data_IF_574237969506
#
_entry.id   IF_574237969506
#
_cell.length_a   1.000
_cell.length_b   1.000
_cell.length_c   1.000
_cell.angle_alpha   90.00
_cell.angle_beta   90.00
_cell.angle_gamma   90.00
#
_symmetry.space_group_name_H-M   'P 1'
#
loop_
_entity.id
_entity.type
_entity.pdbx_description
1 polymer ?
#
# COMPACT_ATOMS: atom_id res chain seq x y z
N UNK A 1 14.41 13.91 -20.85
CA UNK A 1 13.53 12.41 -20.37
C UNK A 1 13.61 12.15 -19.49
N UNK A 2 12.88 12.15 -18.34
CA UNK A 2 13.11 11.51 -17.07
C UNK A 2 12.34 9.88 -17.14
N UNK A 3 12.87 8.82 -16.99
CA UNK A 3 12.52 8.35 -16.63
C UNK A 3 11.26 7.81 -15.72
N UNK A 4 10.08 8.36 -16.02
CA UNK A 4 9.08 7.77 -14.65
C UNK A 4 8.63 6.05 -14.78
N UNK A 5 9.49 5.57 -14.16
CA UNK A 5 9.15 3.91 -14.06
C UNK A 5 8.48 3.96 -13.18
N UNK A 6 7.16 3.74 -13.24
CA UNK A 6 6.11 3.06 -12.41
C UNK A 6 6.47 1.86 -12.59
N UNK A 7 6.58 1.10 -10.67
CA UNK A 7 7.36 0.10 -10.58
C UNK A 7 6.30 -1.17 -11.04
N UNK A 8 4.55 -0.96 -11.23
CA UNK A 8 3.69 -1.51 -12.25
C UNK A 8 3.36 -1.16 -13.20
N UNK A 9 3.35 -2.33 -14.08
CA UNK A 9 2.40 -2.15 -15.79
C UNK A 9 0.85 -1.84 -15.57
N UNK A 10 0.61 -0.78 -16.43
CA UNK A 10 -0.88 -0.41 -15.94
C UNK A 10 -1.84 -1.86 -16.70
N UNK A 11 -2.71 -2.09 -16.19
CA UNK A 11 -3.72 -3.04 -16.06
C UNK A 11 -4.90 -2.56 -16.48
N UNK A 12 -5.82 -2.82 -17.42
CA UNK A 12 -7.23 -2.27 -17.27
C UNK A 12 -7.85 -3.37 -16.32
N UNK A 13 -8.72 -2.85 -15.38
CA UNK A 13 -9.85 -3.46 -14.56
C UNK A 13 -10.66 -4.52 -15.29
N UNK A 14 -11.20 -5.57 -14.70
CA UNK A 14 -11.96 -6.70 -15.31
C UNK A 14 -13.33 -6.07 -15.31
N UNK A 15 -14.26 -6.26 -16.03
CA UNK A 15 -15.51 -5.89 -16.35
C UNK A 15 -16.18 -6.10 -13.99
N UNK A 16 -15.73 -7.15 -14.04
CA UNK A 16 -16.67 -7.26 -12.51
C UNK A 16 -15.11 -7.17 -11.48
N UNK A 17 -14.75 -6.07 -11.78
CA UNK A 17 -13.59 -5.60 -10.67
C UNK A 17 -14.45 -4.70 -9.74
N UNK A 18 -13.79 -4.88 -8.19
CA UNK A 18 -14.40 -4.03 -7.26
C UNK A 18 -13.65 -2.83 -7.37
N UNK A 19 -15.27 -2.03 -7.40
CA UNK A 19 -15.10 -0.80 -7.46
C UNK A 19 -14.63 0.35 -6.36
N UNK A 20 -13.88 0.82 -5.93
CA UNK A 20 -14.07 2.13 -4.82
C UNK A 20 -13.69 3.38 -4.82
N UNK A 21 -14.78 4.04 -5.02
CA UNK A 21 -15.13 5.18 -4.76
C UNK A 21 -14.71 6.12 -4.07
N UNK A 22 -13.45 7.26 -4.24
CA UNK A 22 -13.11 7.87 -3.30
C UNK A 22 -13.36 9.39 -3.57
N UNK A 23 -13.61 10.19 -2.98
CA UNK A 23 -14.11 11.62 -2.75
C UNK A 23 -13.21 11.74 -1.63
N UNK A 24 -12.12 12.58 -2.30
CA UNK A 24 -11.64 13.41 -1.20
C UNK A 24 -11.48 14.67 -1.18
N UNK A 25 -11.39 15.09 0.00
CA UNK A 25 -11.85 16.80 0.28
C UNK A 25 -10.65 17.57 -0.38
N UNK A 26 -9.57 17.42 -0.53
CA UNK A 26 -8.47 17.88 -1.48
C UNK A 26 -8.10 17.59 -2.58
N UNK A 27 -7.94 18.80 -3.86
CA UNK A 27 -8.20 18.49 -5.36
C UNK A 27 -6.64 18.00 -5.93
N UNK A 28 -5.44 17.95 -4.79
CA UNK A 28 -4.31 17.68 -5.43
C UNK A 28 -3.28 16.46 -4.81
N UNK A 29 -2.94 16.87 -3.08
CA UNK A 29 -2.37 15.59 -2.65
C UNK A 29 -3.22 14.18 -2.60
N UNK A 30 -4.13 14.12 -2.25
CA UNK A 30 -4.71 13.04 -2.23
C UNK A 30 -5.09 12.14 -3.65
N UNK A 31 -5.74 12.98 -4.26
CA UNK A 31 -5.75 12.29 -5.80
C UNK A 31 -4.47 11.39 -6.60
N UNK A 32 -3.84 12.40 -5.84
CA UNK A 32 -1.83 11.93 -6.88
C UNK A 32 -1.54 11.05 -6.18
N UNK A 33 -1.82 10.72 -4.71
CA UNK A 33 -1.59 9.36 -4.03
C UNK A 33 -2.22 8.48 -4.35
N UNK A 34 -3.73 8.40 -4.54
CA UNK A 34 -4.43 7.52 -4.36
C UNK A 34 -4.09 6.67 -6.17
N UNK A 35 -4.16 7.63 -7.25
CA UNK A 35 -3.39 7.58 -8.27
C UNK A 35 -2.45 6.80 -8.77
N UNK A 36 -1.35 6.98 -7.49
CA UNK A 36 -0.32 5.91 -7.84
C UNK A 36 -0.82 3.96 -7.76
N UNK A 37 -2.34 4.06 -6.76
CA UNK A 37 -2.85 2.50 -6.99
C UNK A 37 -3.94 2.44 -7.75
N UNK A 38 -3.97 2.86 -9.00
CA UNK A 38 -5.00 2.83 -10.20
C UNK A 38 -3.96 1.91 -11.12
N UNK A 39 -4.96 0.83 -11.68
CA UNK A 39 -4.03 0.26 -12.60
C UNK A 39 -3.40 -1.10 -11.86
N UNK A 40 -3.09 -0.86 -10.99
CA UNK A 40 -1.91 -1.95 -10.64
C UNK A 40 -2.59 -3.60 -10.37
N UNK A 41 -3.97 -3.47 -9.88
CA UNK A 41 -4.22 -4.52 -10.19
C UNK A 41 -5.54 -4.97 -10.67
N UNK A 42 -5.93 -5.77 -11.97
CA UNK A 42 -7.26 -5.65 -12.25
C UNK A 42 -8.37 -6.27 -11.78
N UNK A 43 -8.47 -6.91 -10.93
CA UNK A 43 -9.49 -7.35 -9.72
C UNK A 43 -10.08 -5.99 -8.85
N UNK A 44 -9.51 -4.83 -9.23
CA UNK A 44 -9.83 -3.70 -8.34
C UNK A 44 -10.21 -2.25 -9.45
N UNK A 45 -10.94 -1.44 -9.02
CA UNK A 45 -10.46 0.16 -9.45
C UNK A 45 -10.95 0.94 -8.79
N UNK A 46 -10.07 2.17 -8.44
CA UNK A 46 -9.88 2.81 -7.47
C UNK A 46 -10.64 4.34 -8.30
N UNK A 47 -12.13 4.97 -8.21
CA UNK A 47 -12.54 5.93 -9.21
C UNK A 47 -12.76 6.96 -8.09
N UNK A 48 -11.26 7.90 -8.51
CA UNK A 48 -10.78 8.84 -7.60
C UNK A 48 -11.88 10.26 -7.63
N UNK A 49 -12.43 10.86 -7.46
CA UNK A 49 -13.63 11.95 -7.71
C UNK A 49 -13.00 13.24 -6.89
N UNK A 50 -12.44 13.99 -7.34
CA UNK A 50 -11.64 15.41 -6.83
C UNK A 50 -13.06 16.40 -6.81
N UNK A 51 -12.98 17.19 -5.89
CA UNK A 51 -14.50 17.96 -5.22
C UNK A 51 -14.30 19.32 -6.94
N UNK A 52 -15.63 19.71 -7.19
CA UNK A 52 -15.34 21.22 -8.11
C UNK A 52 -15.06 21.70 -7.16
N UNK A 53 -14.40 22.61 -8.06
CA UNK A 53 -13.86 24.31 -7.68
C UNK A 53 -14.22 25.09 -5.99
N UNK A 54 -15.64 24.52 -5.60
CA UNK A 54 -16.23 25.07 -4.66
C UNK A 54 -16.69 23.94 -3.58
N UNK A 55 -16.57 22.59 -3.71
CA UNK A 55 -17.54 21.45 -3.06
C UNK A 55 -16.00 20.63 -2.25
N UNK A 56 -15.72 21.71 -1.32
CA UNK A 56 -14.60 21.04 -0.57
C UNK A 56 -15.15 20.06 0.68
N UNK A 57 -16.26 21.22 1.28
CA UNK A 57 -17.32 20.67 2.89
C UNK A 57 -17.95 19.68 2.29
N UNK A 58 -17.52 18.62 3.83
CA UNK A 58 -18.09 17.61 3.77
C UNK A 58 -19.40 17.15 3.25
N UNK A 59 -20.19 18.49 3.52
CA UNK A 59 -21.59 18.06 2.84
C UNK A 59 -21.96 18.19 1.74
N UNK A 60 -20.81 18.98 1.04
CA UNK A 60 -20.92 19.00 -0.67
C UNK A 60 -20.68 17.76 -1.08
N UNK A 61 -19.61 17.16 -0.79
CA UNK A 61 -19.00 15.68 -1.01
C UNK A 61 -19.92 14.67 -1.12
N UNK A 62 -21.19 14.72 0.55
CA UNK A 62 -21.78 13.89 0.36
C UNK A 62 -22.71 13.80 -0.81
N UNK A 63 -23.04 15.54 -1.20
CA UNK A 63 -24.13 15.20 -2.01
C UNK A 63 -23.78 14.86 -3.86
N UNK A 64 -22.42 15.75 -3.83
CA UNK A 64 -21.59 15.60 -5.29
C UNK A 64 -21.88 13.73 -5.59
N UNK A 65 -21.44 12.91 -4.32
CA UNK A 65 -21.41 11.33 -3.99
C UNK A 65 -23.07 10.91 -4.64
N UNK A 66 -23.74 11.40 -3.70
CA UNK A 66 -25.53 10.72 -3.99
C UNK A 66 -25.56 11.26 -5.52
N UNK A 67 -25.46 11.87 -5.86
CA UNK A 67 -25.69 12.50 -7.39
C UNK A 67 -24.92 11.83 -8.34
N UNK A 68 -24.17 11.61 -8.08
CA UNK A 68 -23.13 10.63 -9.32
C UNK A 68 -23.35 9.04 -8.90
N UNK A 69 -23.95 8.30 -8.10
CA UNK A 69 -24.36 7.29 -7.24
C UNK A 69 -26.01 6.52 -6.97
N UNK A 70 -26.65 7.44 -7.04
CA UNK A 70 -27.21 7.24 -6.30
C UNK A 70 -28.88 7.26 -7.31
N UNK A 71 -29.41 6.61 -8.06
CA UNK A 71 -31.05 6.87 -8.60
C UNK A 71 -31.98 7.44 -7.75
N UNK A 72 -32.70 8.66 -8.41
CA UNK A 72 -33.67 9.21 -7.81
C UNK A 72 -34.51 9.77 -8.47
N UNK A 73 -35.79 10.11 -8.07
CA UNK A 73 -37.19 10.61 -9.27
C UNK A 73 -36.51 11.78 -10.20
N UNK A 74 -35.46 12.49 -9.11
CA UNK A 74 -34.91 13.72 -9.82
C UNK A 74 -33.63 13.52 -10.57
N UNK A 75 -33.06 12.51 -10.60
CA UNK A 75 -31.70 11.56 -11.00
C UNK A 75 -31.56 10.03 -11.69
N UNK A 76 -32.59 9.62 -13.09
CA UNK A 76 -32.69 8.62 -12.69
C UNK A 76 -31.83 8.06 -13.73
N UNK A 77 -30.61 8.57 -14.05
CA UNK A 77 -29.46 8.13 -14.61
C UNK A 77 -28.06 8.45 -14.01
N UNK A 78 -27.91 8.01 -12.98
CA UNK A 78 -26.67 8.50 -12.53
C UNK A 78 -25.34 8.18 -13.03
N UNK A 79 -24.26 8.79 -13.14
CA UNK A 79 -23.16 8.54 -13.42
C UNK A 79 -22.24 7.32 -13.12
N UNK A 80 -22.93 6.48 -12.35
CA UNK A 80 -22.06 5.40 -11.94
C UNK A 80 -23.46 4.69 -11.29
N UNK A 81 -23.14 2.89 -11.80
CA UNK A 81 -24.23 2.22 -10.98
C UNK A 81 -23.43 1.14 -9.96
N UNK A 82 -23.98 1.05 -8.42
CA UNK A 82 -23.34 0.45 -7.62
C UNK A 82 -23.58 -0.97 -7.53
N UNK A 83 -22.56 -1.65 -7.69
CA UNK A 83 -22.84 -3.08 -7.47
C UNK A 83 -22.67 -3.62 -5.89
N UNK A 84 -23.34 -4.83 -6.05
CA UNK A 84 -22.95 -5.67 -4.12
C UNK A 84 -21.67 -5.17 -3.50
N UNK A 85 -20.85 -5.63 -4.20
CA UNK A 85 -19.39 -5.61 -3.60
C UNK A 85 -18.56 -4.06 -3.49
N UNK A 86 -19.30 -3.11 -4.32
CA UNK A 86 -18.52 -1.52 -4.62
C UNK A 86 -18.74 -0.85 -2.95
N UNK A 87 -17.97 -0.12 -2.54
CA UNK A 87 -17.81 0.66 -1.64
C UNK A 87 -17.45 2.33 -2.10
N UNK A 88 -17.70 3.27 -1.15
CA UNK A 88 -17.91 4.74 -0.94
C UNK A 88 -16.99 5.00 -0.05
N UNK A 89 -16.13 6.00 -0.23
CA UNK A 89 -15.05 6.50 0.94
C UNK A 89 -15.17 7.97 0.71
N UNK A 90 -15.26 8.43 1.92
CA UNK A 90 -15.19 9.98 1.83
C UNK A 90 -13.49 10.20 2.75
N UNK A 91 -12.27 10.93 1.69
CA UNK A 91 -11.40 11.11 2.78
C UNK A 91 -11.21 12.31 3.16
N UNK A 92 -11.48 12.50 4.34
CA UNK A 92 -11.64 14.39 5.26
C UNK A 92 -10.71 14.12 5.85
N UNK A 93 -10.18 15.83 5.35
CA UNK A 93 -9.12 16.68 7.22
C UNK A 93 -10.38 17.02 7.98
N UNK A 94 -9.85 16.98 9.32
CA UNK A 94 -10.28 16.69 10.71
C UNK A 94 -10.34 18.38 11.04
N UNK A 95 -9.40 19.30 10.67
CA UNK A 95 -9.02 20.48 11.44
C UNK A 95 -10.35 22.20 11.51
N UNK A 96 -11.00 21.84 9.57
CA UNK A 96 -11.75 22.21 9.14
C UNK A 96 -13.05 22.30 9.01
N UNK A 97 -13.80 21.17 9.70
CA UNK A 97 -14.89 21.01 9.99
C UNK A 97 -15.43 20.41 11.10
N UNK A 98 -14.56 20.02 12.65
CA UNK A 98 -15.15 19.38 13.62
C UNK A 98 -16.63 18.94 13.37
N UNK A 99 -17.48 20.19 13.75
CA UNK A 99 -19.17 20.27 13.59
C UNK A 99 -19.98 19.65 12.68
N UNK A 100 -19.13 19.80 11.47
CA UNK A 100 -20.04 18.98 10.42
C UNK A 100 -20.06 17.66 9.70
N UNK A 101 -18.81 17.13 10.30
CA UNK A 101 -18.33 15.91 10.18
C UNK A 101 -18.82 14.85 10.70
N UNK A 102 -20.21 15.32 11.95
CA UNK A 102 -20.90 14.43 12.42
C UNK A 102 -22.21 14.37 12.02
N UNK A 103 -22.33 15.40 10.93
CA UNK A 103 -23.86 15.55 9.83
C UNK A 103 -22.85 14.49 8.63
N UNK A 104 -22.38 14.59 8.18
CA UNK A 104 -21.63 13.18 6.90
C UNK A 104 -21.88 11.99 7.67
N UNK A 105 -21.12 11.83 8.54
CA UNK A 105 -21.15 10.51 9.55
C UNK A 105 -22.68 9.84 9.63
N UNK A 106 -23.39 10.67 9.89
CA UNK A 106 -24.81 10.69 10.49
C UNK A 106 -25.59 9.92 8.76
N UNK A 107 -25.40 10.80 7.92
CA UNK A 107 -25.74 10.66 6.17
C UNK A 107 -25.27 9.31 5.86
N UNK A 108 -24.16 9.28 6.02
CA UNK A 108 -23.47 7.90 5.96
C UNK A 108 -24.23 6.86 6.25
N UNK A 109 -24.39 6.74 7.11
CA UNK A 109 -25.02 5.29 7.88
C UNK A 109 -26.28 4.98 7.85
N UNK A 110 -26.98 5.76 6.79
CA UNK A 110 -27.85 5.35 5.34
C UNK A 110 -27.81 4.58 4.48
N UNK A 111 -26.27 4.42 4.31
CA UNK A 111 -25.91 3.59 3.32
C UNK A 111 -24.66 3.02 3.66
N UNK A 112 -25.09 1.18 3.51
CA UNK A 112 -24.13 0.56 4.04
C UNK A 112 -22.70 0.14 3.95
N UNK A 113 -22.89 0.96 2.59
CA UNK A 113 -20.83 0.77 2.32
C UNK A 113 -20.63 2.14 1.86
N UNK A 114 -21.01 3.07 2.52
CA UNK A 114 -20.35 4.54 2.69
C UNK A 114 -19.74 4.58 3.52
N UNK A 115 -18.49 4.82 3.68
CA UNK A 115 -17.27 5.05 4.72
C UNK A 115 -16.88 6.25 4.94
N UNK A 116 -16.52 7.12 5.87
CA UNK A 116 -16.07 8.64 6.24
C UNK A 116 -13.96 7.90 6.99
N UNK A 117 -13.14 8.16 6.44
CA UNK A 117 -12.09 8.00 6.48
C UNK A 117 -11.62 9.17 7.16
N UNK A 118 -11.18 10.01 8.51
CA UNK A 118 -10.86 11.16 8.67
C UNK A 118 -9.28 11.23 8.83
N UNK A 119 -8.70 12.14 8.71
CA UNK A 119 -7.34 12.21 9.48
C UNK A 119 -7.05 14.01 9.98
N UNK A 120 -6.57 13.61 11.04
CA UNK A 120 -6.32 14.40 12.05
C UNK A 120 -5.35 14.82 12.30
N UNK A 121 -4.50 16.51 12.40
CA UNK A 121 -5.19 17.08 11.42
C UNK A 121 -5.55 17.11 10.29
N UNK A 122 -4.59 16.29 8.99
CA UNK A 122 -4.84 16.31 7.87
C UNK A 122 -5.02 15.06 7.36
N UNK A 123 -4.41 14.82 6.18
CA UNK A 123 -3.93 13.81 5.35
C UNK A 123 -2.33 13.83 5.34
N UNK A 124 -1.58 14.72 5.75
CA UNK A 124 -0.16 14.49 5.66
C UNK A 124 0.28 13.55 6.98
N UNK A 125 -0.46 12.94 8.26
CA UNK A 125 -0.48 12.37 9.01
C UNK A 125 -0.38 10.96 8.26
N UNK A 126 -1.07 10.84 7.15
CA UNK A 126 -1.09 9.16 6.59
C UNK A 126 0.29 9.34 5.62
N UNK A 127 0.60 10.56 4.98
CA UNK A 127 2.07 10.42 4.62
C UNK A 127 2.68 10.11 5.38
N UNK A 128 2.39 10.57 6.24
CA UNK A 128 4.49 10.36 7.61
C UNK A 128 4.03 8.70 7.77
N UNK A 129 3.22 7.85 7.89
CA UNK A 129 2.76 6.71 8.48
C UNK A 129 3.87 5.61 7.56
N UNK A 130 4.11 5.97 5.97
CA UNK A 130 4.46 5.44 5.42
C UNK A 130 6.06 5.60 5.75
N UNK A 131 6.69 6.34 6.38
CA UNK A 131 8.11 5.77 6.39
C UNK A 131 8.81 6.32 7.86
N UNK A 132 7.85 6.14 9.00
CA UNK A 132 8.03 6.80 10.41
C UNK A 132 7.10 5.48 11.12
N UNK A 133 7.24 5.16 12.20
CA UNK A 133 6.69 4.05 12.50
C UNK A 133 5.87 4.36 14.00
N UNK A 134 6.77 5.77 14.57
CA UNK A 134 5.75 6.07 15.74
C UNK A 134 5.41 7.16 15.86
N UNK A 135 4.09 7.90 16.41
CA UNK A 135 3.47 8.67 16.58
C UNK A 135 4.35 9.98 16.96
N UNK A 136 4.51 10.85 16.20
CA UNK A 136 5.25 12.41 15.89
C UNK A 136 5.09 13.19 17.51
N UNK A 137 5.98 14.27 17.72
CA UNK A 137 5.84 15.02 18.55
C UNK A 137 6.67 16.36 18.38
N UNK A 138 5.73 17.58 17.34
CA UNK A 138 6.20 18.38 17.74
C UNK A 138 5.07 19.84 17.86
N UNK A 139 5.72 21.19 17.88
CA UNK A 139 4.40 21.94 18.40
C UNK A 139 3.57 22.09 17.28
N UNK A 140 2.55 22.68 17.81
CA UNK A 140 1.40 22.85 16.82
C UNK A 140 0.61 22.04 16.37
N UNK A 141 0.93 20.39 16.66
CA UNK A 141 0.41 19.67 15.87
C UNK A 141 -0.89 19.29 15.27
N UNK A 142 -1.53 20.21 16.34
CA UNK A 142 -3.75 20.30 16.06
C UNK A 142 -3.27 20.93 14.62
N UNK A 143 -2.69 21.91 13.91
CA UNK A 143 -2.75 23.06 12.75
C UNK A 143 -1.98 21.98 11.46
N UNK A 144 -3.09 21.59 10.81
CA UNK A 144 -2.24 21.08 8.93
C UNK A 144 -1.27 21.94 8.02
N UNK A 145 -1.18 23.37 8.31
CA UNK A 145 0.35 24.04 7.83
C UNK A 145 1.19 23.44 8.55
N UNK A 146 1.53 22.97 9.81
CA UNK A 146 2.63 22.61 10.59
C UNK A 146 2.80 20.99 10.57
N UNK A 147 1.89 20.73 9.80
CA UNK A 147 2.26 19.16 9.87
C UNK A 147 3.23 19.03 8.05
N UNK A 148 2.13 20.16 6.82
CA UNK A 148 3.08 19.93 5.49
C UNK A 148 4.66 20.63 6.05
N UNK A 149 4.79 21.41 6.53
CA UNK A 149 6.51 21.74 7.11
C UNK A 149 6.87 20.07 7.67
N UNK A 150 6.59 19.73 8.16
CA UNK A 150 7.08 18.50 9.42
C UNK A 150 7.39 17.66 8.40
N UNK A 151 6.39 16.71 7.38
CA UNK A 151 6.42 15.66 6.76
C UNK A 151 7.58 16.13 5.41
N UNK A 152 7.79 17.49 5.06
CA UNK A 152 8.34 17.55 3.81
C UNK A 152 9.73 17.83 4.51
N UNK A 153 9.79 18.39 5.75
CA UNK A 153 11.52 17.98 6.28
C UNK A 153 11.55 16.57 6.83
N UNK A 154 10.53 16.02 7.29
CA UNK A 154 11.31 14.71 8.17
C UNK A 154 11.79 13.64 7.17
N UNK A 155 11.32 13.95 5.91
CA UNK A 155 11.37 13.08 4.36
C UNK A 155 12.16 13.80 3.36
N UNK A 156 14.07 13.33 3.13
CA UNK A 156 14.44 13.64 2.39
C UNK A 156 13.92 14.11 1.21
N UNK A 157 13.44 15.08 0.19
CA UNK A 157 13.79 15.34 -1.09
C UNK A 157 11.71 15.39 -0.69
N UNK A 158 11.24 15.69 0.23
CA UNK A 158 9.68 15.09 0.65
C UNK A 158 9.12 13.90 -0.07
N UNK A 159 7.65 13.95 0.50
CA UNK A 159 6.89 12.75 -0.17
C UNK A 159 6.73 12.68 -1.77
N UNK A 160 6.71 12.01 -2.10
CA UNK A 160 7.11 11.62 -3.70
C UNK A 160 5.78 10.71 -3.74
N UNK A 161 4.57 11.09 -4.30
CA UNK A 161 3.53 10.12 -4.46
C UNK A 161 3.80 9.10 -5.94
N UNK A 162 4.44 9.55 -5.98
CA UNK A 162 5.29 8.13 -7.13
C UNK A 162 5.96 7.02 -6.92
N UNK A 163 6.34 6.99 -5.53
CA UNK A 163 7.31 6.08 -4.97
C UNK A 163 7.41 5.75 -3.93
N UNK A 164 6.47 6.75 -2.74
CA UNK A 164 6.36 6.44 -1.23
C UNK A 164 4.99 5.47 -1.15
N UNK A 165 4.00 5.47 -2.03
CA UNK A 165 2.88 4.82 -1.34
C UNK A 165 2.97 3.03 -1.96
N UNK A 166 4.31 2.59 -2.76
CA UNK A 166 4.69 1.46 -2.27
C UNK A 166 5.12 0.48 -0.89
N UNK A 167 5.04 1.40 0.42
CA UNK A 167 4.98 1.45 1.52
C UNK A 167 3.92 1.74 2.42
N UNK A 168 2.72 0.84 1.43
CA UNK A 168 1.13 1.44 1.89
C UNK A 168 1.14 -0.05 3.41
N UNK A 169 1.63 -0.74 3.03
CA UNK A 169 2.08 -2.02 3.91
C UNK A 169 2.41 -1.11 5.41
N UNK A 170 3.20 -0.89 5.53
CA UNK A 170 3.84 0.03 6.72
C UNK A 170 3.01 1.52 6.84
N UNK A 171 2.62 1.97 6.23
CA UNK A 171 1.52 2.94 6.27
C UNK A 171 0.44 2.53 7.23
N UNK A 172 -0.32 1.15 6.56
CA UNK A 172 -1.22 0.73 7.41
C UNK A 172 -1.17 0.17 9.02
N UNK A 173 0.30 -0.49 9.13
CA UNK A 173 0.57 -1.17 10.26
C UNK A 173 0.81 0.29 11.36
N UNK A 174 1.61 1.36 10.89
CA UNK A 174 1.95 2.15 11.84
C UNK A 174 0.93 3.49 12.16
N UNK A 175 0.23 3.41 11.08
CA UNK A 175 -0.87 4.40 11.37
C UNK A 175 -1.79 3.50 12.23
N UNK A 176 -2.31 2.37 12.28
CA UNK A 176 -3.20 1.90 13.61
C UNK A 176 -2.70 0.97 14.66
N UNK A 177 -1.40 1.06 14.46
CA UNK A 177 -0.41 0.73 16.04
C UNK A 177 -0.67 2.11 16.90
N UNK A 178 -0.79 2.97 15.79
CA UNK A 178 -0.55 4.69 16.44
C UNK A 178 -2.12 5.18 16.89
N UNK A 179 -3.17 4.60 16.53
CA UNK A 179 -4.30 5.06 16.58
C UNK A 179 -5.00 5.43 17.25
N UNK A 180 -5.80 6.25 17.82
CA UNK A 180 -6.87 6.18 18.81
C UNK A 180 -8.11 7.16 18.62
N UNK A 181 -9.08 6.66 19.39
CA UNK A 181 -10.10 7.95 18.95
C UNK A 181 -11.33 8.26 20.64
N UNK A 182 -11.15 9.37 20.54
CA UNK A 182 -12.20 9.60 21.76
C UNK A 182 -13.63 10.39 21.17
N UNK A 183 -14.99 9.62 20.63
CA UNK A 183 -16.43 9.92 20.77
C UNK A 183 -16.46 9.65 19.24
N UNK A 184 -15.37 8.44 18.65
CA UNK A 184 -15.22 8.54 17.38
C UNK A 184 -14.92 9.34 16.48
N UNK A 185 -14.01 10.54 17.11
CA UNK A 185 -13.19 11.26 16.20
C UNK A 185 -12.05 10.91 16.88
N UNK A 186 -10.96 10.83 15.19
CA UNK A 186 -9.54 10.30 15.43
C UNK A 186 -8.32 11.41 16.52
N UNK A 187 -7.88 11.04 17.25
CA UNK A 187 -7.43 12.06 17.96
C UNK A 187 -6.03 12.69 17.22
N UNK A 188 -5.27 14.02 17.81
CA UNK A 188 -4.41 14.51 17.12
C UNK A 188 -3.35 13.42 16.69
N UNK A 189 -2.67 13.82 14.85
CA UNK A 189 -1.94 12.74 14.78
C UNK A 189 -2.29 11.54 14.52
N UNK A 190 -3.66 10.87 14.25
CA UNK A 190 -4.12 9.84 14.27
C UNK A 190 -5.12 9.49 13.03
N UNK A 191 -5.31 8.96 11.52
CA UNK A 191 -5.84 8.88 10.78
C UNK A 191 -6.46 7.33 10.39
N UNK A 192 -8.06 7.83 9.70
CA UNK A 192 -8.56 6.18 9.46
C UNK A 192 -8.37 5.75 7.80
N UNK A 193 -7.69 6.40 7.75
CA UNK A 193 -7.15 6.31 6.14
C UNK A 193 -6.55 4.41 6.08
N UNK A 194 -6.11 4.41 6.81
CA UNK A 194 -5.81 2.73 6.81
C UNK A 194 -6.54 1.84 6.91
N UNK A 195 -7.80 2.59 7.15
CA UNK A 195 -9.09 1.80 7.33
C UNK A 195 -9.42 0.91 5.34
N UNK A 196 -9.33 2.53 5.22
CA UNK A 196 -9.82 2.38 3.48
C UNK A 196 -8.68 1.44 2.72
N UNK A 197 -7.18 1.40 2.82
CA UNK A 197 -6.13 0.82 2.91
C UNK A 197 -6.40 -0.62 2.83
N UNK A 198 -6.44 -0.85 4.17
CA UNK A 198 -6.77 -2.48 4.62
C UNK A 198 -8.06 -3.24 3.92
N UNK A 199 -8.95 -2.29 2.84
CA UNK A 199 -10.04 -3.06 1.63
C UNK A 199 -8.72 -3.05 0.97
N UNK A 200 -8.37 -2.76 -0.15
CA UNK A 200 -7.94 -2.95 -1.58
C UNK A 200 -6.73 -3.37 -1.31
N UNK A 201 -5.50 -3.44 -0.28
CA UNK A 201 -4.71 -3.67 0.06
C UNK A 201 -3.91 -5.03 -0.36
N UNK A 202 -4.89 -5.85 -0.05
CA UNK A 202 -4.83 -7.17 -0.29
C UNK A 202 -5.01 -7.88 -1.74
N UNK A 203 -5.15 -6.86 -2.77
CA UNK A 203 -5.44 -7.24 -4.41
C UNK A 203 -4.15 -6.56 -4.76
N UNK A 204 -3.83 -5.51 -4.19
CA UNK A 204 -2.22 -4.93 -4.56
C UNK A 204 -1.58 -5.64 -3.75
N UNK A 205 -1.14 -6.36 -2.88
CA UNK A 205 -0.12 -7.01 -2.16
C UNK A 205 0.04 -8.36 -3.11
N UNK A 206 -1.08 -8.81 -3.76
CA UNK A 206 -0.27 -10.11 -4.11
C UNK A 206 -0.12 -9.80 -5.81
N UNK A 207 -0.29 -8.85 -5.95
CA UNK A 207 0.60 -8.50 -7.45
C UNK A 207 2.02 -8.06 -7.30
N UNK A 208 2.59 -7.57 -6.32
CA UNK A 208 3.44 -7.05 -5.86
C UNK A 208 4.78 -8.67 -5.64
N UNK A 209 4.24 -9.43 -4.65
CA UNK A 209 4.65 -10.76 -4.63
C UNK A 209 4.79 -11.05 -5.76
N UNK A 210 3.87 -11.47 -6.46
CA UNK A 210 4.19 -11.79 -8.37
C UNK A 210 5.10 -11.25 -8.61
N UNK A 211 4.80 -10.08 -8.90
CA UNK A 211 5.94 -8.84 -9.12
C UNK A 211 7.91 -9.50 -8.76
N UNK A 212 7.61 -9.60 -7.35
CA UNK A 212 8.99 -10.32 -6.82
C UNK A 212 9.34 -11.53 -7.09
N UNK A 213 8.55 -12.62 -7.00
CA UNK A 213 8.89 -14.06 -7.87
C UNK A 213 9.36 -13.76 -9.17
N UNK A 214 8.78 -13.07 -10.08
CA UNK A 214 9.09 -13.13 -11.58
C UNK A 214 10.75 -11.92 -11.17
N UNK A 215 10.87 -10.86 -10.33
CA UNK A 215 12.26 -10.70 -10.45
C UNK A 215 13.28 -11.35 -10.12
N UNK A 216 12.78 -12.18 -8.76
CA UNK A 216 13.80 -13.34 -9.08
C UNK A 216 14.27 -14.43 -9.36
N UNK A 217 13.07 -15.37 -10.50
CA UNK A 217 13.25 -15.60 -11.37
C UNK A 217 14.09 -15.32 -12.52
N UNK A 218 13.73 -14.65 -12.78
CA UNK A 218 14.54 -13.54 -14.04
C UNK A 218 15.94 -13.45 -14.00
N UNK A 219 16.48 -13.06 -12.77
CA UNK A 219 17.74 -12.19 -11.93
C UNK A 219 18.53 -13.86 -11.69
N UNK A 220 18.00 -15.33 -11.76
CA UNK A 220 18.25 -16.26 -11.12
C UNK A 220 18.73 -16.95 -12.32
N UNK A 221 17.72 -16.69 -13.20
CA UNK A 221 18.01 -17.36 -14.71
C UNK A 221 19.12 -16.62 -15.70
N UNK A 222 19.01 -15.62 -15.37
CA UNK A 222 19.97 -14.34 -15.95
C UNK A 222 21.48 -14.81 -15.53
N UNK A 223 21.80 -15.34 -14.52
CA UNK A 223 23.13 -15.91 -13.47
C UNK A 223 23.27 -16.81 -13.33
N UNK A 224 22.47 -18.06 -14.14
CA UNK A 224 22.62 -19.59 -14.70
C UNK A 224 23.35 -19.50 -16.22
N UNK A 225 22.81 -18.46 -16.44
CA UNK A 225 22.89 -18.35 -18.01
C UNK A 225 24.46 -17.04 -18.49
N UNK A 226 24.70 -16.49 -17.57
CA UNK A 226 25.60 -15.63 -17.24
C UNK A 226 27.02 -16.60 -16.62
N UNK A 227 27.30 -17.27 -15.89
CA UNK A 227 27.85 -17.61 -15.28
C UNK A 227 28.42 -19.59 -15.93
N UNK A 228 27.09 -20.23 -16.01
CA UNK A 228 27.25 -21.56 -15.90
C UNK A 228 27.34 -21.93 -17.79
N UNK A 229 26.42 -20.98 -18.52
CA UNK A 229 26.23 -21.15 -19.75
C UNK A 229 27.17 -20.16 -20.44
N UNK A 230 27.95 -18.94 -20.32
CA UNK A 230 28.36 -18.34 -20.43
C UNK A 230 27.69 -17.84 -22.18
N UNK A 231 26.46 -17.37 -21.39
CA UNK A 231 25.53 -16.92 -22.20
C UNK A 231 24.44 -15.98 -22.25
N UNK A 232 24.92 -14.42 -21.72
CA UNK A 232 24.09 -13.76 -20.92
C UNK A 232 22.89 -12.55 -21.42
N UNK A 233 21.88 -13.12 -21.63
CA UNK A 233 20.06 -12.84 -22.18
C UNK A 233 20.14 -11.41 -21.74
N UNK A 234 20.59 -11.02 -20.78
CA UNK A 234 20.35 -9.24 -20.20
C UNK A 234 21.52 -8.45 -19.96
N UNK A 235 21.83 -7.14 -19.93
CA UNK A 235 23.46 -6.05 -19.78
C UNK A 235 23.43 -6.29 -18.59
N UNK A 236 24.86 -6.01 -17.47
CA UNK A 236 24.82 -5.55 -16.45
C UNK A 236 23.64 -4.85 -15.88
N UNK A 237 23.56 -3.28 -16.28
CA UNK A 237 22.70 -2.28 -16.44
C UNK A 237 20.85 -2.91 -16.35
N UNK A 238 20.79 -3.70 -17.35
CA UNK A 238 19.14 -4.57 -16.96
C UNK A 238 19.17 -5.02 -15.54
N UNK A 239 20.50 -5.52 -15.43
CA UNK A 239 20.50 -6.78 -14.31
C UNK A 239 20.50 -5.88 -13.11
N UNK A 240 21.58 -5.03 -13.28
CA UNK A 240 21.26 -3.84 -11.70
C UNK A 240 20.24 -3.05 -11.61
N UNK A 241 19.62 -3.01 -12.60
CA UNK A 241 18.13 -2.11 -12.68
C UNK A 241 16.87 -3.00 -12.14
N UNK A 242 16.99 -4.31 -12.71
CA UNK A 242 16.16 -5.27 -11.74
C UNK A 242 16.53 -5.68 -10.46
N UNK A 243 17.59 -5.73 -10.37
CA UNK A 243 17.93 -5.92 -8.39
C UNK A 243 17.46 -4.69 -7.74
N UNK A 244 17.90 -3.06 -8.17
CA UNK A 244 17.16 -2.69 -7.28
C UNK A 244 15.84 -2.51 -7.45
N UNK A 245 15.21 -2.82 -8.58
CA UNK A 245 13.68 -2.95 -7.90
C UNK A 245 13.23 -4.03 -7.26
N UNK A 246 13.37 -5.11 -7.42
CA UNK A 246 13.63 -6.18 -6.56
C UNK A 246 13.65 -5.93 -4.91
N UNK A 247 14.72 -5.39 -4.69
CA UNK A 247 15.34 -4.35 -3.25
C UNK A 247 14.36 -3.39 -2.96
N UNK A 248 13.91 -3.05 -3.75
CA UNK A 248 12.62 -1.57 -3.50
C UNK A 248 11.31 -2.12 -2.75
N UNK A 249 10.88 -3.55 -3.82
CA UNK A 249 9.70 -4.37 -3.59
C UNK A 249 9.99 -5.16 -2.27
N UNK A 250 11.38 -5.62 -2.14
CA UNK A 250 11.17 -6.32 -0.86
C UNK A 250 11.39 -5.35 0.23
N UNK A 251 12.49 -4.59 0.57
CA UNK A 251 11.96 -3.67 1.52
C UNK A 251 10.40 -3.30 1.69
N UNK A 252 9.69 -2.96 1.13
CA UNK A 252 8.60 -2.18 1.49
C UNK A 252 7.32 -3.39 2.18
N UNK A 253 7.51 -4.46 1.64
CA UNK A 253 6.74 -5.94 2.32
C UNK A 253 7.18 -6.82 3.19
N UNK A 254 8.55 -5.73 4.26
CA UNK A 254 9.29 -6.67 5.00
C UNK A 254 8.89 -7.79 5.70
N UNK A 255 7.56 -7.88 5.89
CA UNK A 255 6.74 -8.70 7.03
C UNK A 255 6.73 -10.20 7.02
N UNK A 256 6.66 -10.55 5.58
CA UNK A 256 6.34 -12.24 5.17
C UNK A 256 7.93 -12.55 4.45
N UNK A 257 8.70 -12.05 3.77
CA UNK A 257 9.63 -12.42 2.87
C UNK A 257 10.95 -12.97 4.29
N UNK A 258 11.38 -12.27 5.09
CA UNK A 258 12.65 -13.04 5.86
C UNK A 258 12.82 -14.53 5.97
N UNK A 259 11.94 -15.23 6.14
CA UNK A 259 11.91 -16.45 5.84
C UNK A 259 12.47 -17.56 5.00
N UNK A 260 12.69 -16.93 3.52
CA UNK A 260 13.39 -17.62 1.98
C UNK A 260 14.14 -16.65 1.12
N UNK A 261 14.61 -15.44 1.96
CA UNK A 261 15.54 -15.00 1.01
C UNK A 261 16.59 -15.60 1.07
N UNK A 262 17.02 -15.66 -0.53
CA UNK A 262 18.39 -16.11 -1.31
C UNK A 262 19.00 -14.46 -0.75
N UNK A 263 20.35 -14.82 0.00
CA UNK A 263 21.02 -13.67 0.70
C UNK A 263 21.75 -12.94 -1.19
N UNK A 264 21.47 -11.47 -0.77
CA UNK A 264 21.95 -10.70 -1.89
C UNK A 264 23.39 -11.30 -2.23
N UNK A 265 23.76 -11.47 -1.67
CA UNK A 265 25.27 -11.87 -1.49
C UNK A 265 25.48 -13.44 -2.56
N UNK A 266 24.49 -14.33 -2.59
CA UNK A 266 24.22 -15.52 -3.24
C UNK A 266 24.16 -14.91 -4.35
N UNK A 267 22.72 -13.73 -4.55
CA UNK A 267 22.34 -13.34 -5.79
C UNK A 267 24.00 -13.12 -6.91
N UNK A 268 24.70 -11.94 -5.79
CA UNK A 268 25.83 -11.51 -6.46
C UNK A 268 26.60 -12.33 -6.39
N UNK A 269 26.77 -13.31 -5.27
CA UNK A 269 28.14 -14.18 -5.20
C UNK A 269 28.78 -15.44 -5.69
N UNK A 270 27.97 -15.35 -6.87
CA UNK A 270 28.21 -16.24 -8.04
C UNK A 270 29.46 -15.66 -8.95
N UNK A 271 29.38 -14.06 -8.55
CA UNK A 271 30.83 -13.81 -9.03
C UNK A 271 32.04 -13.91 -7.88
N UNK A 272 32.44 -14.24 -7.36
CA UNK A 272 33.56 -14.54 -6.29
C UNK A 272 34.37 -15.75 -6.49
N UNK A 273 33.65 -17.46 -6.79
CA UNK A 273 34.18 -18.16 -6.60
C UNK A 273 34.26 -19.12 -7.90
N UNK A 274 34.97 -17.92 -8.89
CA UNK A 274 35.49 -18.48 -10.00
C UNK A 274 36.52 -18.44 -10.69
N UNK A 275 37.76 -18.88 -9.31
CA UNK A 275 38.64 -19.20 -9.87
C UNK A 275 39.53 -20.06 -8.67
N UNK A 276 38.95 -21.77 -8.77
CA UNK A 276 39.37 -23.01 -8.43
C UNK A 276 38.72 -23.84 -8.99
N UNK A 277 38.75 -24.93 -10.11
CA UNK A 277 37.98 -25.72 -10.97
C UNK A 277 37.96 -26.63 -9.30
N UNK A 278 36.76 -27.04 -9.25
CA UNK A 278 36.36 -28.17 -8.09
C UNK A 278 34.76 -28.52 -8.91
N UNK A 279 35.05 -30.14 -8.82
CA UNK A 279 34.00 -30.91 -9.37
C UNK A 279 32.03 -30.27 -8.72
N UNK A 280 30.97 -30.08 -9.54
CA UNK A 280 30.10 -29.79 -9.06
C UNK A 280 29.80 -31.82 -8.82
N UNK A 281 29.26 -32.09 -7.08
CA UNK A 281 28.99 -33.22 -6.54
C UNK A 281 27.14 -32.43 -5.76
N UNK A 282 26.20 -32.68 -6.99
CA UNK A 282 24.91 -32.86 -6.04
C UNK A 282 24.38 -32.39 -4.98
N UNK A 283 23.94 -30.99 -4.66
CA UNK A 283 23.33 -30.32 -3.39
C UNK A 283 21.77 -31.09 -3.83
N UNK A 284 21.74 -32.23 -2.64
CA UNK A 284 20.40 -32.73 -2.26
C UNK A 284 19.72 -31.90 -1.48
N UNK A 285 18.83 -31.23 -2.04
CA UNK A 285 17.62 -30.72 -0.79
C UNK A 285 16.66 -31.52 -0.65
N UNK A 286 16.86 -31.95 0.85
CA UNK A 286 15.80 -33.09 1.99
C UNK A 286 14.92 -31.99 2.32
N UNK A 287 13.67 -31.89 1.77
CA UNK A 287 12.56 -31.37 2.28
C UNK A 287 12.16 -32.28 3.25
N UNK A 288 12.25 -31.91 4.53
CA UNK A 288 11.31 -32.72 6.02
C UNK A 288 10.45 -31.99 6.03
N UNK A 289 9.04 -31.72 5.74
CA UNK A 289 7.82 -31.57 6.69
C UNK A 289 7.06 -32.17 7.75
N UNK A 290 6.36 -32.39 8.57
CA UNK A 290 5.76 -32.79 9.70
C UNK A 290 6.15 -33.69 10.46
N UNK A 291 5.47 -33.49 11.68
CA UNK A 291 5.13 -34.58 12.81
C UNK A 291 4.79 -34.10 14.13
N UNK A 292 4.05 -33.07 14.67
CA UNK A 292 3.26 -33.13 15.53
C UNK A 292 3.10 -34.44 16.55
N UNK A 293 3.70 -34.49 17.84
CA UNK A 293 3.67 -35.81 18.68
C UNK A 293 3.51 -35.39 19.80
N UNK A 294 2.28 -35.92 20.92
CA UNK A 294 1.60 -35.30 22.43
C UNK A 294 2.33 -35.81 22.75
N UNK A 295 2.82 -35.55 23.78
CA UNK A 295 3.10 -36.29 25.67
C UNK A 295 2.28 -37.74 25.83
N UNK A 296 3.25 -38.47 26.66
CA UNK A 296 3.07 -38.23 28.10
C UNK A 296 4.25 -38.31 28.64
N UNK A 297 4.01 -38.29 29.98
CA UNK A 297 4.88 -38.33 31.27
C UNK A 297 5.16 -40.12 31.61
N UNK A 298 5.74 -40.33 31.64
CA UNK A 298 5.67 -41.46 33.10
C UNK A 298 7.87 -41.23 34.11
N UNK A 299 7.06 -41.19 35.30
CA UNK A 299 8.47 -41.71 36.26
C UNK A 299 9.18 -42.83 36.09
N UNK A 300 10.26 -42.33 36.97
CA UNK A 300 11.01 -43.34 38.09
C UNK A 300 12.48 -42.89 37.96
N UNK A 301 13.35 -42.07 39.17
CA UNK A 301 13.84 -43.00 40.09
C UNK A 301 15.04 -43.80 39.86
N UNK A 302 16.06 -43.32 39.95
CA UNK A 302 17.21 -44.32 40.89
C UNK A 302 18.68 -43.61 40.81
N UNK A 303 19.48 -43.24 41.69
CA UNK A 303 20.58 -43.18 41.46
C UNK A 303 21.20 -41.64 42.70
#
# INVERSE_FOLDING_TARGET
MISGNRLFQKVRPDRDAKIFYIFCEGSCRENEYFNYFTEISSKIKLEIIPPNEHQTSPDKLYQAAYLLLIETEDNSDPKYELTLSDEVWFVIDTDEWKDKIGSLLKKCQKHSKWVVAQSNPCFEVWLYYHLHQKKPSFKNMNISKEWKTFVNNSIAGGFDSRKHPIHIESAINNAKCNYSDIGGEPDIACTEVFKLAERFYPFINSIVKEKIDQLRTALHRHNYNYYVLNAPVISDKEFDDRMRELQELEQATADEFCSFNVPEAALRGLAKRGSSRASLSSFNFSNTSHGINISPRISKRCG
#
